data_IF_185850979806
#
_entry.id   IF_185850979806
#
_cell.length_a   1.000
_cell.length_b   1.000
_cell.length_c   1.000
_cell.angle_alpha   90.00
_cell.angle_beta   90.00
_cell.angle_gamma   90.00
#
_symmetry.space_group_name_H-M   'P 1'
#
loop_
_entity.id
_entity.type
_entity.pdbx_description
1 polymer ?
#
# COMPACT_ATOMS: atom_id res chain seq x y z
N UNK A 1 -14.09 -1.34 -0.25
CA UNK A 1 -13.22 -2.59 0.16
C UNK A 1 -14.60 -4.05 -0.68
N UNK A 2 -15.61 -3.50 -0.89
CA UNK A 2 -16.83 -4.65 -0.75
C UNK A 2 -16.46 -5.19 -2.44
N UNK A 3 -16.49 -4.25 -3.45
CA UNK A 3 -15.88 -4.55 -4.66
C UNK A 3 -14.90 -4.76 -4.49
N UNK A 4 -13.83 -4.48 -4.06
CA UNK A 4 -12.47 -4.98 -4.73
C UNK A 4 -12.15 -6.54 -3.84
N UNK A 5 -12.80 -7.43 -3.06
CA UNK A 5 -13.28 -8.30 -2.41
C UNK A 5 -14.12 -8.76 -3.75
N UNK A 6 -15.07 -8.82 -3.99
CA UNK A 6 -16.04 -9.28 -5.08
C UNK A 6 -15.28 -9.78 -6.66
N UNK A 7 -14.66 -8.14 -6.98
CA UNK A 7 -13.37 -8.20 -8.34
C UNK A 7 -12.78 -9.50 -7.70
N UNK A 8 -11.74 -9.65 -6.80
CA UNK A 8 -10.91 -10.87 -6.38
C UNK A 8 -11.69 -12.34 -6.43
N UNK A 9 -12.59 -12.35 -5.48
CA UNK A 9 -13.66 -13.04 -5.75
C UNK A 9 -14.04 -14.34 -7.13
N UNK A 10 -14.18 -13.05 -8.15
CA UNK A 10 -14.03 -13.73 -9.50
C UNK A 10 -13.08 -13.77 -10.29
N UNK A 11 -11.92 -12.67 -9.97
CA UNK A 11 -11.15 -12.71 -11.17
C UNK A 11 -9.53 -13.75 -10.66
N UNK A 12 -9.19 -13.34 -9.21
CA UNK A 12 -7.94 -13.54 -8.55
C UNK A 12 -8.03 -13.76 -6.81
N UNK A 13 -8.79 -15.52 -6.81
CA UNK A 13 -9.62 -15.73 -5.64
C UNK A 13 -7.88 -15.76 -4.57
N UNK A 14 -6.84 -15.85 -5.19
CA UNK A 14 -5.49 -16.13 -4.36
C UNK A 14 -5.05 -14.76 -3.50
N UNK A 15 -5.61 -14.14 -3.69
CA UNK A 15 -5.60 -12.53 -2.97
C UNK A 15 -6.50 -12.36 -1.84
N UNK A 16 -7.38 -13.65 -1.58
CA UNK A 16 -8.28 -13.28 -0.42
C UNK A 16 -8.41 -14.90 0.56
N UNK A 17 -8.27 -14.39 1.85
CA UNK A 17 -8.96 -15.57 2.71
C UNK A 17 -9.90 -15.72 2.61
N UNK A 18 -10.83 -16.46 1.68
CA UNK A 18 -12.17 -17.04 1.85
C UNK A 18 -12.32 -18.13 3.28
N UNK A 19 -11.11 -18.06 3.62
CA UNK A 19 -11.99 -18.79 5.15
C UNK A 19 -12.47 -17.97 6.32
N UNK A 20 -12.18 -16.47 5.63
CA UNK A 20 -12.33 -15.59 6.84
C UNK A 20 -13.86 -15.01 6.25
N UNK A 21 -14.77 -14.54 7.74
CA UNK A 21 -15.80 -14.73 7.20
C UNK A 21 -16.66 -13.24 7.64
N UNK A 22 -16.62 -11.87 6.71
CA UNK A 22 -16.38 -12.00 5.71
C UNK A 22 -14.71 -12.14 4.99
N UNK A 23 -14.83 -12.56 3.58
CA UNK A 23 -13.59 -12.92 3.13
C UNK A 23 -12.61 -11.52 3.18
N UNK A 24 -11.23 -11.04 3.55
CA UNK A 24 -10.21 -10.46 3.79
C UNK A 24 -9.28 -10.77 2.81
N UNK A 25 -8.96 -9.45 2.27
CA UNK A 25 -7.62 -9.27 1.63
C UNK A 25 -6.29 -9.53 2.05
N UNK A 26 -5.58 -10.74 1.78
CA UNK A 26 -4.21 -11.38 2.49
C UNK A 26 -2.83 -10.47 1.89
N UNK A 27 -3.41 -9.98 0.75
CA UNK A 27 -2.22 -9.26 -0.12
C UNK A 27 -1.71 -9.60 -1.41
N UNK A 28 -1.19 -8.91 -1.76
CA UNK A 28 -0.44 -9.27 -3.31
C UNK A 28 0.61 -10.10 -2.74
N UNK A 29 0.81 -11.20 -3.64
CA UNK A 29 1.83 -12.23 -3.33
C UNK A 29 3.42 -11.67 -3.46
N UNK A 30 3.94 -11.71 -2.25
CA UNK A 30 5.61 -10.96 -1.83
C UNK A 30 5.33 -9.36 -1.62
N UNK A 31 4.17 -8.96 -1.97
CA UNK A 31 4.02 -7.65 -1.78
C UNK A 31 3.93 -7.17 0.16
N UNK A 32 4.56 -6.41 1.00
CA UNK A 32 4.22 -5.73 1.95
C UNK A 32 2.86 -4.79 1.64
N UNK A 33 1.97 -5.20 2.69
CA UNK A 33 0.75 -4.22 2.74
C UNK A 33 0.37 -3.62 3.39
N UNK A 34 0.22 -1.92 4.06
CA UNK A 34 -0.40 -1.62 4.94
C UNK A 34 -1.80 -1.20 4.90
N UNK A 35 -2.62 -1.89 6.56
CA UNK A 35 -4.13 -1.85 6.41
C UNK A 35 -4.32 -0.58 7.66
N UNK A 36 -5.23 0.03 6.94
CA UNK A 36 -6.20 0.99 8.27
C UNK A 36 -7.50 0.88 7.73
N UNK A 37 -8.08 -0.02 9.26
CA UNK A 37 -9.78 -0.02 8.93
C UNK A 37 -9.86 -1.28 7.29
N UNK A 38 -10.58 -0.38 6.39
CA UNK A 38 -11.34 -1.16 5.16
C UNK A 38 -9.87 -0.95 3.97
N UNK A 39 -8.96 0.11 4.33
CA UNK A 39 -8.13 0.35 3.55
C UNK A 39 -7.12 -0.79 3.02
N UNK A 40 -6.48 -0.64 1.81
CA UNK A 40 -4.90 -0.96 1.78
C UNK A 40 -4.14 -0.28 0.99
N UNK A 41 -2.71 -0.03 1.61
CA UNK A 41 -1.74 0.69 0.78
C UNK A 41 -0.66 -0.70 0.20
N UNK A 42 -0.60 -0.34 -1.13
CA UNK A 42 1.14 -1.11 -1.34
C UNK A 42 1.62 -0.57 -2.23
N UNK A 43 3.15 -0.64 -2.68
CA UNK A 43 3.70 -0.44 -3.57
C UNK A 43 4.47 -2.24 -4.37
N UNK A 44 3.97 -1.70 -5.75
CA UNK A 44 3.97 -2.69 -6.37
C UNK A 44 4.90 -2.48 -8.07
N UNK A 45 5.78 -3.21 -8.25
CA UNK A 45 6.45 -3.54 -9.91
C UNK A 45 5.71 -4.29 -10.98
N UNK A 46 5.04 -4.04 -11.70
CA UNK A 46 4.10 -4.24 -12.26
C UNK A 46 4.74 -4.19 -14.04
N UNK A 47 4.46 -5.23 -14.86
CA UNK A 47 5.07 -4.64 -16.35
C UNK A 47 3.39 -3.89 -17.09
N UNK A 48 3.98 -3.17 -17.68
CA UNK A 48 3.88 -1.29 -18.44
C UNK A 48 2.25 -1.68 -19.11
N UNK A 49 2.28 -3.22 -19.85
CA UNK A 49 1.09 -3.89 -20.34
C UNK A 49 -0.04 -4.29 -19.66
N UNK A 50 0.20 -4.64 -18.12
CA UNK A 50 -0.80 -4.66 -16.51
C UNK A 50 -1.32 -3.51 -16.31
N UNK A 51 -0.53 -2.33 -16.11
CA UNK A 51 -0.73 -1.07 -16.01
C UNK A 51 -2.54 -0.80 -15.60
N UNK A 52 -2.92 -1.02 -17.03
CA UNK A 52 -4.21 -0.63 -17.71
C UNK A 52 -5.32 -1.81 -16.84
N UNK A 53 -4.92 -3.08 -16.10
CA UNK A 53 -5.78 -4.16 -15.44
C UNK A 53 -6.02 -3.12 -14.19
N UNK A 54 -4.65 -3.01 -13.61
CA UNK A 54 -4.59 -1.89 -12.14
C UNK A 54 -6.26 -0.76 -12.09
N UNK A 55 -5.98 -0.10 -13.02
CA UNK A 55 -6.45 1.01 -13.36
C UNK A 55 -7.83 1.00 -13.49
N UNK A 56 -8.48 -0.22 -14.40
CA UNK A 56 -9.57 -0.53 -13.70
C UNK A 56 -10.78 -0.90 -13.03
N UNK A 57 -9.54 -1.43 -12.23
CA UNK A 57 -10.14 -2.43 -10.72
C UNK A 57 -11.38 -1.32 -9.69
N UNK A 58 -12.60 -1.85 -9.63
CA UNK A 58 -13.09 -0.73 -8.82
C UNK A 58 -12.41 -0.97 -7.10
N UNK A 59 -12.57 0.16 -6.49
CA UNK A 59 -11.78 0.71 -5.66
C UNK A 59 -10.10 0.55 -5.53
N UNK A 60 -9.57 0.62 -6.29
CA UNK A 60 -8.04 0.85 -6.35
C UNK A 60 -8.10 2.10 -7.06
N UNK A 61 -7.02 3.32 -6.17
CA UNK A 61 -7.12 4.00 -6.74
C UNK A 61 -4.93 3.86 -6.80
N UNK A 62 -4.55 4.95 -7.82
CA UNK A 62 -3.33 4.95 -8.46
C UNK A 62 -2.96 6.25 -7.71
N UNK A 63 -2.14 5.68 -6.63
CA UNK A 63 -1.90 7.29 -5.61
C UNK A 63 -0.30 8.26 -6.78
N UNK A 64 0.53 7.14 -6.92
CA UNK A 64 1.97 7.63 -7.93
C UNK A 64 2.15 6.71 -8.66
N UNK A 65 2.87 7.09 -10.07
CA UNK A 65 3.50 5.69 -11.16
C UNK A 65 4.37 6.38 -11.38
N UNK A 66 5.49 5.89 -12.01
CA UNK A 66 6.45 6.21 -12.79
C UNK A 66 7.07 5.00 -13.76
N UNK A 67 7.84 4.45 -14.74
CA UNK A 67 7.97 3.86 -15.64
C UNK A 67 9.35 3.40 -14.98
N UNK A 68 9.12 2.33 -14.67
CA UNK A 68 10.97 1.21 -13.96
C UNK A 68 11.88 1.69 -15.20
N UNK A 69 13.19 2.56 -14.52
CA UNK A 69 14.19 2.82 -15.61
C UNK A 69 15.61 2.55 -14.71
N UNK A 70 15.07 2.17 -13.46
CA UNK A 70 16.63 1.67 -12.48
C UNK A 70 16.66 2.08 -11.03
N UNK A 71 17.39 2.07 -10.44
CA UNK A 71 17.12 1.12 -8.60
C UNK A 71 16.46 2.84 -8.65
N UNK A 72 16.44 4.38 -8.75
CA UNK A 72 15.62 5.20 -8.61
C UNK A 72 14.28 5.40 -8.86
N UNK A 73 14.09 4.67 -9.55
CA UNK A 73 12.58 4.92 -9.82
C UNK A 73 11.67 5.08 -8.51
N UNK A 74 11.74 4.43 -7.46
CA UNK A 74 11.14 4.74 -6.16
C UNK A 74 11.22 5.99 -5.76
N UNK A 75 12.23 6.44 -5.90
CA UNK A 75 12.31 7.87 -5.49
C UNK A 75 11.69 8.64 -6.11
N UNK A 76 11.25 8.82 -7.81
CA UNK A 76 10.49 9.29 -8.72
C UNK A 76 9.03 9.22 -8.20
N UNK A 77 8.13 7.83 -8.03
CA UNK A 77 7.04 7.93 -7.20
C UNK A 77 6.99 7.85 -6.27
N UNK A 78 7.63 8.50 -5.02
CA UNK A 78 7.71 9.21 -3.85
C UNK A 78 7.49 10.42 -3.61
N UNK A 79 8.44 11.10 -4.43
CA UNK A 79 8.71 12.54 -5.24
C UNK A 79 7.50 13.17 -5.74
N UNK A 80 6.74 12.29 -6.90
CA UNK A 80 5.62 12.70 -7.28
C UNK A 80 4.30 12.40 -6.38
N UNK A 81 4.48 11.58 -5.86
CA UNK A 81 3.33 11.26 -5.00
C UNK A 81 3.37 12.62 -3.77
N UNK A 82 4.23 12.93 -3.04
CA UNK A 82 4.32 14.14 -1.75
C UNK A 82 4.16 15.59 -2.70
N UNK A 83 4.16 15.61 -4.10
CA UNK A 83 4.16 16.96 -4.31
C UNK A 83 2.83 16.73 -4.65
N UNK A 84 1.92 16.29 -4.54
CA UNK A 84 0.31 15.93 -4.56
C UNK A 84 -0.28 15.90 -3.26
N UNK A 85 -0.39 16.88 -2.50
CA UNK A 85 -1.59 17.21 -1.38
C UNK A 85 -2.48 16.16 -0.92
N UNK A 86 -3.05 15.69 -2.09
CA UNK A 86 -4.34 15.35 -1.96
C UNK A 86 -3.84 13.79 -2.05
N UNK A 87 -2.95 13.42 -2.72
CA UNK A 87 -2.38 11.62 -2.97
C UNK A 87 -1.50 11.54 -1.49
N UNK A 88 -1.00 12.75 -0.80
CA UNK A 88 -0.29 12.68 0.05
C UNK A 88 -1.09 11.99 1.50
N UNK A 89 -2.41 12.47 1.44
CA UNK A 89 -3.35 12.37 2.61
C UNK A 89 -4.33 11.33 2.39
N UNK A 90 -4.50 10.47 1.00
CA UNK A 90 -4.77 9.34 1.00
C UNK A 90 -3.68 8.69 1.35
N UNK A 91 -2.41 8.46 1.09
CA UNK A 91 -1.59 7.56 1.67
C UNK A 91 -1.30 7.93 3.35
N UNK A 92 -1.41 8.56 3.71
CA UNK A 92 -1.37 8.95 5.44
C UNK A 92 -2.35 8.54 5.74
N UNK A 93 -3.63 8.61 5.16
CA UNK A 93 -5.11 7.58 6.18
C UNK A 93 -4.65 5.99 6.43
N UNK A 94 -3.60 5.90 5.34
CA UNK A 94 -3.44 4.27 5.44
C UNK A 94 -2.18 4.09 6.58
N UNK A 95 -1.18 5.12 6.00
CA UNK A 95 0.18 4.85 6.48
C UNK A 95 0.69 5.72 7.54
N UNK A 96 -0.47 6.17 8.52
CA UNK A 96 0.90 7.07 9.60
C UNK A 96 1.93 7.17 9.68
N UNK A 97 2.38 8.19 9.08
CA UNK A 97 3.81 8.47 9.75
C UNK A 97 4.56 9.29 10.71
N UNK A 98 3.31 9.95 11.41
CA UNK A 98 4.04 10.58 13.07
C UNK A 98 4.53 9.75 13.70
N UNK A 99 5.47 10.36 14.15
CA UNK A 99 6.33 9.44 15.22
C UNK A 99 5.54 9.32 16.93
N UNK A 100 5.81 8.14 17.22
CA UNK A 100 5.34 7.23 18.42
C UNK A 100 5.91 7.14 19.45
N UNK A 101 5.54 7.20 20.48
CA UNK A 101 6.53 6.99 21.85
C UNK A 101 5.75 5.18 22.39
N UNK A 102 6.96 4.75 22.22
CA UNK A 102 7.30 3.46 22.46
C UNK A 102 8.06 3.10 23.67
N UNK A 103 7.76 1.94 24.78
CA UNK A 103 8.00 1.61 25.56
C UNK A 103 9.41 0.89 25.68
N UNK A 104 10.67 0.99 26.16
CA UNK A 104 11.60 0.67 25.78
C UNK A 104 11.91 -0.42 26.31
N UNK A 105 11.01 -1.08 27.37
CA UNK A 105 11.34 -2.23 27.95
C UNK A 105 12.13 -2.34 29.61
N UNK A 106 12.98 -0.81 29.80
CA UNK A 106 13.89 -0.52 30.62
C UNK A 106 12.65 0.44 31.49
N UNK A 107 11.67 0.40 31.54
CA UNK A 107 11.29 1.73 32.02
C UNK A 107 11.28 3.41 31.99
N UNK A 108 11.69 3.14 30.27
CA UNK A 108 11.60 4.39 29.44
C UNK A 108 11.00 4.37 28.07
N UNK A 109 10.72 5.40 27.39
CA UNK A 109 10.38 5.71 26.30
C UNK A 109 11.44 6.09 25.01
N UNK A 110 10.95 5.41 23.67
CA UNK A 110 11.79 5.31 22.91
C UNK A 110 10.87 6.19 21.65
N UNK A 111 11.20 7.53 21.04
CA UNK A 111 10.57 8.09 20.09
C UNK A 111 10.49 7.28 18.87
N UNK A 112 9.88 6.35 18.17
CA UNK A 112 10.54 5.80 16.64
C UNK A 112 9.32 6.59 15.94
N UNK A 113 10.26 7.18 14.92
CA UNK A 113 9.28 7.75 13.67
C UNK A 113 9.28 6.08 12.51
N UNK A 114 8.25 6.31 12.10
CA UNK A 114 7.77 5.37 10.93
C UNK A 114 8.71 5.79 9.59
N UNK A 115 9.41 4.97 8.91
CA UNK A 115 9.82 5.54 7.14
C UNK A 115 9.14 6.10 6.52
N UNK A 116 9.65 7.03 5.81
CA UNK A 116 8.72 8.22 5.28
C UNK A 116 7.98 7.36 4.16
N UNK A 117 8.34 6.38 3.61
CA UNK A 117 8.17 5.44 2.33
C UNK A 117 7.72 4.04 2.51
N UNK A 118 6.74 3.60 2.10
CA UNK A 118 6.44 2.28 2.81
C UNK A 118 6.25 1.02 1.35
N UNK A 119 6.73 0.03 2.13
CA UNK A 119 7.06 -0.84 0.79
C UNK A 119 8.46 -1.37 0.05
N UNK A 120 8.94 -0.77 0.04
CA UNK A 120 10.52 -0.49 -0.59
C UNK A 120 11.35 -1.48 -0.11
N UNK A 121 11.07 -2.50 -0.58
CA UNK A 121 12.26 -3.64 -0.52
C UNK A 121 13.45 -3.08 -1.45
N UNK A 122 14.34 -3.27 -0.53
CA UNK A 122 15.61 -2.80 -1.29
C UNK A 122 16.30 -4.11 -2.21
#
# INVERSE_FOLDING_TARGET
MPDLITYFAANAPQHLDLEASPPVIIGFDRTPVAFSGAAGLVYLRILSDRVADWTGIPGVTILAQSPCTGPDTPDDVYATLFADAAMTALYDAVYDRTPVEVDDGAGGTVTVTPPERFGQMG
#
